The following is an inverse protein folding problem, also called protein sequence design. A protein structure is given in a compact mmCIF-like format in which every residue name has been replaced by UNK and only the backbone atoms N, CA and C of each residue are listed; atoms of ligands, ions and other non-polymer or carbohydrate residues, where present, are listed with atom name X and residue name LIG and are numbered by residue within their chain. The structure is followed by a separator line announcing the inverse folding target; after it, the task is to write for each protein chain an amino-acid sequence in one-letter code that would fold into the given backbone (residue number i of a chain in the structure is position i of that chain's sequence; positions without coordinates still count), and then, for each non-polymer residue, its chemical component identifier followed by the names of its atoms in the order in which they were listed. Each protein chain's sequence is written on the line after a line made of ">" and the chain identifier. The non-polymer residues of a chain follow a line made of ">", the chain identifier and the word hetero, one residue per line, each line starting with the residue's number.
data_IF_535698042728
#
_entry.id   IF_535698042728
#
_cell.length_a   1.000
_cell.length_b   1.000
_cell.length_c   1.000
_cell.angle_alpha   90.00
_cell.angle_beta   90.00
_cell.angle_gamma   90.00
#
_symmetry.space_group_name_H-M   'P 1'
#
loop_
_entity.id
_entity.type
_entity.pdbx_description
1 polymer ?
#
# COMPACT_ATOMS: atom_id res chain seq x y z
N UNK A 1 -14.42 13.04 0.15
CA UNK A 1 -13.05 13.92 0.21
C UNK A 1 -12.35 13.62 -1.05
N UNK A 2 -11.24 12.59 -1.07
CA UNK A 2 -10.25 12.60 -1.71
C UNK A 2 -10.91 12.03 -3.15
N UNK A 3 -11.68 11.55 -3.66
CA UNK A 3 -11.81 11.34 -5.16
C UNK A 3 -12.23 12.71 -5.52
N UNK A 4 -12.83 13.69 -4.68
CA UNK A 4 -13.77 14.67 -5.07
C UNK A 4 -11.99 15.66 -5.61
N UNK A 5 -11.42 15.80 -4.69
CA UNK A 5 -10.05 16.39 -4.55
C UNK A 5 -8.99 15.81 -5.50
N UNK A 6 -8.71 15.14 -5.86
CA UNK A 6 -8.30 13.91 -6.97
C UNK A 6 -9.25 14.49 -8.07
N UNK A 7 -10.04 14.53 -8.30
CA UNK A 7 -10.51 14.86 -9.51
C UNK A 7 -10.68 16.26 -9.69
N UNK A 8 -10.73 17.09 -8.87
CA UNK A 8 -10.48 19.05 -8.76
C UNK A 8 -8.61 18.64 -9.63
N UNK A 9 -7.59 18.20 -9.29
CA UNK A 9 -6.53 18.22 -9.46
C UNK A 9 -5.89 17.95 -10.90
N UNK A 10 -6.76 16.79 -11.09
CA UNK A 10 -6.64 16.22 -12.96
C UNK A 10 -7.37 17.03 -13.33
N UNK A 11 -8.23 17.66 -13.56
CA UNK A 11 -9.30 18.55 -14.42
C UNK A 11 -8.83 20.36 -14.24
N UNK A 12 -7.52 20.33 -13.02
CA UNK A 12 -6.86 21.69 -13.09
C UNK A 12 -5.56 21.24 -13.66
N UNK A 13 -5.08 20.18 -13.89
CA UNK A 13 -3.73 19.72 -14.46
C UNK A 13 -4.14 19.86 -15.98
N UNK A 14 -5.34 19.72 -16.20
CA UNK A 14 -5.14 20.08 -18.05
C UNK A 14 -5.60 18.48 -18.59
N UNK A 15 -6.44 17.43 -17.66
CA UNK A 15 -6.56 15.90 -18.26
C UNK A 15 -7.83 15.86 -17.97
N UNK A 16 -8.30 15.31 -18.66
CA UNK A 16 -9.67 14.65 -19.04
C UNK A 16 -9.93 13.15 -18.41
N UNK A 17 -9.16 12.24 -17.31
CA UNK A 17 -9.26 10.98 -17.47
C UNK A 17 -10.18 11.29 -15.76
N UNK A 18 -11.47 10.54 -15.65
CA UNK A 18 -11.82 10.49 -14.24
C UNK A 18 -10.67 9.38 -13.26
N UNK A 19 -11.57 9.58 -11.87
CA UNK A 19 -10.67 9.13 -11.02
C UNK A 19 -11.78 8.74 -9.90
N UNK A 20 -11.68 7.27 -9.56
CA UNK A 20 -12.22 6.19 -8.81
C UNK A 20 -11.43 5.91 -7.60
N UNK A 21 -11.98 6.45 -6.32
CA UNK A 21 -11.23 5.73 -5.34
C UNK A 21 -12.18 5.35 -3.83
N UNK A 22 -11.69 3.80 -4.03
CA UNK A 22 -12.63 2.39 -3.12
C UNK A 22 -12.04 1.95 -2.14
N UNK A 23 -11.94 2.03 -1.18
CA UNK A 23 -11.85 1.31 -0.09
C UNK A 23 -12.11 -0.87 -0.18
N UNK A 24 -11.26 -1.15 -1.13
CA UNK A 24 -11.59 -3.06 -0.91
C UNK A 24 -10.38 -3.98 -0.34
N UNK A 25 -10.70 -5.06 -0.47
CA UNK A 25 -9.95 -5.87 0.20
C UNK A 25 -9.05 -6.68 -1.11
N UNK A 26 -7.88 -6.63 -1.66
CA UNK A 26 -7.53 -6.62 -2.85
C UNK A 26 -6.26 -7.57 -2.73
N UNK A 27 -6.06 -8.57 -3.61
CA UNK A 27 -4.97 -9.74 -2.86
C UNK A 27 -3.98 -8.73 -3.96
N UNK A 28 -2.77 -9.10 -3.04
CA UNK A 28 -1.09 -8.36 -3.34
C UNK A 28 -0.33 -9.89 -3.38
N UNK A 29 0.79 -9.70 -4.29
CA UNK A 29 1.49 -11.17 -4.28
C UNK A 29 3.17 -10.56 -3.21
N UNK A 30 3.69 -11.41 -3.04
CA UNK A 30 5.03 -11.14 -1.85
C UNK A 30 6.02 -10.57 -2.80
N UNK A 31 5.95 -9.22 -1.87
CA UNK A 31 6.53 -7.85 -2.18
C UNK A 31 8.46 -7.54 -0.84
N UNK A 32 9.27 -7.61 -1.65
CA UNK A 32 10.43 -7.30 -1.46
C UNK A 32 11.00 -5.75 -1.68
N UNK A 33 10.89 -5.22 -0.36
CA UNK A 33 11.86 -3.60 -0.42
C UNK A 33 12.74 -3.81 0.39
N UNK A 34 13.59 -3.31 0.30
CA UNK A 34 15.19 -3.15 0.20
C UNK A 34 15.03 -3.32 2.04
N UNK A 35 14.40 -3.43 2.82
CA UNK A 35 14.60 -3.97 4.18
C UNK A 35 13.53 -4.53 4.86
N UNK A 36 12.46 -5.21 4.10
CA UNK A 36 11.15 -6.29 4.61
C UNK A 36 10.86 -6.90 3.40
N UNK A 37 10.39 -7.50 3.60
CA UNK A 37 9.47 -8.62 2.66
C UNK A 37 8.45 -9.20 3.27
N UNK A 38 7.00 -8.34 3.03
CA UNK A 38 5.91 -8.56 2.69
C UNK A 38 5.16 -9.52 2.32
N UNK A 39 4.77 -10.76 2.91
CA UNK A 39 4.14 -11.78 1.97
C UNK A 39 3.31 -11.18 1.26
N UNK A 40 2.44 -12.37 0.27
CA UNK A 40 1.24 -12.38 -0.39
C UNK A 40 -0.22 -12.71 0.31
N UNK A 41 -0.88 -11.92 0.35
CA UNK A 41 -2.22 -12.28 0.98
C UNK A 41 -3.22 -11.05 0.64
N UNK A 42 -4.52 -10.68 1.24
CA UNK A 42 -5.70 -10.04 1.00
C UNK A 42 -5.22 -8.77 2.24
N UNK A 43 -5.22 -7.68 1.44
CA UNK A 43 -5.01 -6.63 2.71
C UNK A 43 -6.50 -5.43 1.99
N UNK A 44 -6.91 -4.55 3.09
CA UNK A 44 -7.71 -3.43 2.96
C UNK A 44 -6.88 -2.50 2.24
N UNK A 45 -7.13 -2.06 1.38
CA UNK A 45 -6.48 -1.15 0.24
C UNK A 45 -7.18 -0.40 0.01
N UNK A 46 -6.57 1.32 0.19
CA UNK A 46 -7.17 2.27 -0.59
C UNK A 46 -6.36 2.51 -1.71
N UNK A 47 -7.71 1.83 -2.81
CA UNK A 47 -7.37 1.63 -4.74
C UNK A 47 -7.97 2.93 -5.16
N UNK A 48 -7.23 3.86 -5.89
CA UNK A 48 -7.25 4.82 -6.70
C UNK A 48 -6.98 4.28 -8.17
N UNK A 49 -7.91 4.78 -9.15
CA UNK A 49 -7.97 4.31 -10.18
C UNK A 49 -8.25 5.52 -10.90
N UNK A 50 -7.36 5.67 -11.61
CA UNK A 50 -6.99 6.86 -12.78
C UNK A 50 -7.16 7.17 -14.31
N UNK A 51 -8.37 7.32 -14.61
CA UNK A 51 -8.57 6.23 -16.25
C UNK A 51 -9.29 5.05 -16.09
N UNK A 52 -9.09 4.34 -17.25
CA UNK A 52 -8.77 2.83 -17.75
C UNK A 52 -8.55 2.39 -16.40
N UNK A 53 -7.00 2.91 -15.54
CA UNK A 53 -6.40 1.97 -14.75
C UNK A 53 -5.18 0.90 -16.04
N UNK A 54 -5.12 1.07 -16.59
CA UNK A 54 -4.26 0.10 -17.41
C UNK A 54 -2.92 0.35 -17.64
N UNK A 55 -2.63 1.66 -17.01
CA UNK A 55 -1.38 1.91 -17.10
C UNK A 55 -0.11 1.28 -16.20
N UNK A 56 0.83 1.28 -15.58
CA UNK A 56 2.06 0.41 -14.52
C UNK A 56 1.66 1.20 -13.65
N UNK A 57 0.61 0.23 -12.92
CA UNK A 57 0.08 0.31 -11.77
C UNK A 57 1.02 0.28 -10.42
N UNK A 58 1.31 0.98 -9.34
CA UNK A 58 1.63 0.77 -8.45
C UNK A 58 1.45 0.75 -7.01
N UNK A 59 1.76 -0.23 -6.09
CA UNK A 59 1.46 -0.15 -4.79
C UNK A 59 1.94 -0.24 -3.71
N UNK A 60 1.78 0.89 -2.84
CA UNK A 60 2.72 0.52 -1.12
C UNK A 60 2.30 0.35 -0.21
N UNK A 61 2.84 -0.30 0.42
CA UNK A 61 2.39 -0.54 2.11
C UNK A 61 2.02 0.65 2.88
N UNK A 62 1.02 1.31 3.45
CA UNK A 62 1.16 2.55 4.37
C UNK A 62 1.29 1.89 5.53
N UNK A 63 2.97 1.71 6.00
CA UNK A 63 3.44 0.92 7.03
C UNK A 63 4.43 2.42 7.69
N UNK A 64 3.95 3.75 8.27
CA UNK A 64 5.17 4.50 9.01
C UNK A 64 6.48 4.03 9.21
N UNK A 65 6.79 3.14 9.92
CA UNK A 65 8.41 2.93 10.05
C UNK A 65 8.55 2.65 8.66
N UNK A 66 8.38 2.05 8.15
CA UNK A 66 8.98 1.81 6.80
C UNK A 66 8.76 2.95 5.67
N UNK A 67 7.40 3.61 5.70
CA UNK A 67 7.09 4.64 4.56
C UNK A 67 7.89 5.71 4.75
N UNK A 68 7.94 6.40 6.18
CA UNK A 68 8.55 7.70 6.49
C UNK A 68 10.25 7.62 6.23
N UNK A 69 11.05 6.83 6.64
CA UNK A 69 12.28 6.62 6.27
C UNK A 69 12.62 6.34 5.01
N UNK A 70 12.01 6.07 4.03
CA UNK A 70 12.31 6.02 2.55
C UNK A 70 11.39 7.33 1.95
N UNK A 71 10.94 8.13 2.53
CA UNK A 71 10.39 9.47 1.73
C UNK A 71 11.17 10.54 2.38
N UNK A 72 11.23 10.90 3.50
CA UNK A 72 12.28 11.96 4.32
C UNK A 72 13.64 11.60 4.95
N UNK A 73 14.61 12.78 5.12
CA UNK A 73 15.52 12.68 5.57
C UNK A 73 15.16 12.96 6.99
N UNK A 74 15.73 12.42 7.91
CA UNK A 74 15.60 12.35 9.57
C UNK A 74 15.52 13.51 9.93
N UNK A 75 16.24 14.54 10.13
CA UNK A 75 16.41 15.92 10.32
C UNK A 75 14.68 16.78 10.11
N UNK A 76 13.77 16.19 9.19
CA UNK A 76 12.85 16.52 8.72
C UNK A 76 11.75 15.99 9.60
N UNK A 77 11.94 14.72 9.50
CA UNK A 77 10.83 13.80 10.44
C UNK A 77 10.68 14.21 12.24
N UNK A 78 11.74 14.96 12.51
CA UNK A 78 11.44 15.33 13.87
C UNK A 78 10.88 17.30 14.19
N UNK A 79 11.04 17.51 13.11
CA UNK A 79 10.17 18.63 12.75
C UNK A 79 8.44 18.61 12.59
N UNK A 80 8.37 17.60 11.80
CA UNK A 80 6.90 17.44 11.31
C UNK A 80 6.01 16.37 12.34
N UNK A 81 6.58 15.53 12.77
CA UNK A 81 5.78 14.48 13.37
C UNK A 81 5.68 14.63 14.90
N UNK A 82 4.78 14.73 16.19
CA UNK A 82 4.78 14.46 17.44
C UNK A 82 6.07 13.35 17.90
N UNK A 83 6.15 13.68 19.41
CA UNK A 83 7.17 12.42 19.83
C UNK A 83 6.50 10.88 19.73
N UNK A 84 5.76 10.84 19.59
CA UNK A 84 4.88 9.58 19.58
C UNK A 84 4.48 8.89 18.36
N UNK A 85 4.62 9.98 17.60
CA UNK A 85 4.54 9.24 15.83
C UNK A 85 5.81 9.02 15.87
N UNK A 86 7.01 9.70 15.98
CA UNK A 86 8.40 9.33 16.35
C UNK A 86 8.58 7.88 16.37
N UNK A 87 8.08 7.82 17.73
CA UNK A 87 8.19 6.08 18.62
C UNK A 87 7.76 5.05 17.25
N UNK A 88 6.47 6.06 17.08
CA UNK A 88 5.96 4.64 15.40
C UNK A 88 7.04 4.50 14.71
N UNK A 89 7.67 5.51 14.04
CA UNK A 89 8.40 5.36 12.55
C UNK A 89 9.64 4.83 13.18
N UNK A 90 9.89 4.77 14.47
CA UNK A 90 11.77 4.17 14.94
C UNK A 90 11.54 3.01 14.90
N UNK A 91 10.05 2.48 15.44
CA UNK A 91 9.77 1.00 16.01
C UNK A 91 10.01 0.41 15.23
N UNK A 92 11.27 -0.78 15.71
CA UNK A 92 11.63 -1.71 14.98
C UNK A 92 10.12 -3.12 14.36
N UNK A 93 9.61 -3.43 13.74
CA UNK A 93 9.06 -4.34 13.48
C UNK A 93 9.18 -5.28 13.77
N UNK A 94 8.77 -5.91 15.01
CA UNK A 94 8.47 -7.53 15.04
C UNK A 94 8.46 -8.58 13.84
N UNK A 95 9.99 -9.40 13.15
CA UNK A 95 9.85 -10.11 12.13
C UNK A 95 9.26 -11.19 12.67
N UNK A 96 8.05 -12.23 12.34
CA UNK A 96 7.93 -13.83 12.66
C UNK A 96 8.10 -14.45 11.70
N UNK A 97 8.75 -15.03 11.32
CA UNK A 97 9.63 -16.09 10.34
C UNK A 97 8.44 -16.70 10.42
N UNK A 98 8.19 -16.38 9.03
CA UNK A 98 7.03 -17.34 7.85
C UNK A 98 7.67 -18.32 6.86
N UNK A 99 7.46 -19.15 7.00
CA UNK A 99 7.55 -20.65 5.67
C UNK A 99 6.95 -20.38 4.92
N UNK A 100 8.00 -20.53 3.66
CA UNK A 100 6.97 -20.80 2.08
C UNK A 100 5.94 -21.70 2.60
N UNK A 101 5.94 -22.33 3.05
CA UNK A 101 4.77 -23.79 2.64
C UNK A 101 3.24 -22.54 2.96
N UNK A 102 2.91 -21.71 4.07
CA UNK A 102 1.89 -20.64 4.43
C UNK A 102 1.42 -20.36 2.73
N UNK A 103 2.66 -19.52 2.45
CA UNK A 103 2.72 -18.89 0.51
C UNK A 103 1.77 -19.93 -0.08
N UNK A 104 2.39 -21.13 -0.20
CA UNK A 104 1.57 -21.80 -0.91
C UNK A 104 0.26 -22.60 -0.87
N UNK A 105 -0.23 -22.53 0.21
CA UNK A 105 -1.37 -22.50 1.14
C UNK A 105 -2.34 -21.69 0.58
N UNK A 106 -1.96 -20.07 0.77
CA UNK A 106 -2.82 -18.99 0.40
C UNK A 106 -2.90 -18.91 -0.62
N UNK A 107 -1.96 -19.21 -2.05
CA UNK A 107 -2.16 -18.95 -3.39
C UNK A 107 -3.11 -20.10 -3.55
N UNK A 108 -2.85 -21.39 -3.37
CA UNK A 108 -4.08 -22.46 -3.62
C UNK A 108 -5.31 -21.92 -3.39
N UNK A 109 -5.91 -21.19 -1.80
CA UNK A 109 -7.23 -21.07 -1.10
C UNK A 109 -7.52 -19.52 -2.14
N UNK A 110 -6.79 -18.83 -2.77
CA UNK A 110 -7.41 -17.96 -3.75
C UNK A 110 -7.68 -18.30 -5.18
N UNK A 111 -6.97 -19.18 -5.63
CA UNK A 111 -7.16 -19.82 -6.60
C UNK A 111 -8.35 -20.80 -6.58
N UNK A 112 -8.77 -21.52 -5.68
CA UNK A 112 -10.29 -21.88 -5.01
C UNK A 112 -11.23 -20.89 -5.38
N UNK A 113 -10.78 -19.87 -4.44
CA UNK A 113 -12.11 -18.63 -4.10
C UNK A 113 -12.25 -18.10 -4.74
N UNK A 114 -11.66 -17.85 -6.15
CA UNK A 114 -11.77 -17.01 -6.99
C UNK A 114 -12.88 -18.12 -7.94
N UNK A 115 -12.47 -19.37 -8.25
CA UNK A 115 -13.42 -20.71 -9.07
C UNK A 115 -14.80 -20.57 -8.37
N UNK A 116 -14.87 -19.85 -7.23
CA UNK A 116 -16.59 -20.28 -6.50
C UNK A 116 -17.35 -19.80 -6.37
N UNK A 117 -16.77 -18.26 -7.16
CA UNK A 117 -17.53 -16.78 -7.18
C UNK A 117 -17.67 -16.61 -8.71
#
# INVERSE_FOLDING_TARGET
>A
ALEKSAKDFIKNSGFDYDVKITLSNEYFTTRTYESVTLPAGRYLALRVVIGSGEGHNWWCVMFPPMCVPAADKKDEIENVFSSDEIKLVESKPKYEPRFKVIEIYESIKESIYDKTK
#
